data_IF_537259653239
#
_entry.id   IF_537259653239
#
_cell.length_a   1.000
_cell.length_b   1.000
_cell.length_c   1.000
_cell.angle_alpha   90.00
_cell.angle_beta   90.00
_cell.angle_gamma   90.00
#
_symmetry.space_group_name_H-M   'P 1'
#
loop_
_entity.id
_entity.type
_entity.pdbx_description
1 polymer ?
#
# COMPACT_ATOMS: atom_id res chain seq x y z
N UNK A 1 6.32 -4.37 -8.80
CA UNK A 1 6.42 -3.46 -9.64
C UNK A 1 6.54 -2.23 -9.27
N UNK A 2 7.76 -1.22 -9.25
CA UNK A 2 7.86 -0.24 -8.83
C UNK A 2 7.74 1.00 -9.78
N UNK A 3 7.80 2.18 -9.45
CA UNK A 3 8.00 3.63 -9.46
C UNK A 3 5.98 3.81 -10.61
N UNK A 4 6.49 4.22 -11.78
CA UNK A 4 4.94 4.36 -12.35
C UNK A 4 4.22 3.74 -13.20
N UNK A 5 3.22 3.08 -12.51
CA UNK A 5 2.53 1.79 -12.93
C UNK A 5 0.91 2.57 -13.84
N UNK A 6 0.94 4.00 -13.79
CA UNK A 6 -0.55 4.25 -14.32
C UNK A 6 -0.43 3.73 -15.86
N UNK A 7 0.15 3.49 -16.99
CA UNK A 7 -0.03 2.38 -18.01
C UNK A 7 -0.12 1.03 -18.07
N UNK A 8 0.24 0.46 -16.90
CA UNK A 8 0.40 -1.14 -16.64
C UNK A 8 -0.82 -0.93 -16.14
N UNK A 9 -2.37 -0.50 -15.39
CA UNK A 9 -3.18 -0.59 -14.72
C UNK A 9 -4.12 -1.12 -15.57
N UNK A 10 -4.45 -1.07 -16.53
CA UNK A 10 -5.45 -1.95 -17.97
C UNK A 10 -4.73 -3.07 -18.24
N UNK A 11 -3.72 -3.93 -17.31
CA UNK A 11 -2.89 -5.48 -17.30
C UNK A 11 -2.89 -5.99 -16.23
N UNK A 12 -3.52 -5.14 -15.38
CA UNK A 12 -3.19 -5.95 -13.99
C UNK A 12 -3.74 -7.09 -13.52
N UNK A 13 -5.10 -7.32 -13.73
CA UNK A 13 -5.85 -8.29 -13.73
C UNK A 13 -6.18 -8.87 -14.71
N UNK A 14 -5.24 -8.81 -15.65
CA UNK A 14 -5.13 -10.48 -16.54
C UNK A 14 -3.85 -10.93 -16.55
N UNK A 15 -2.60 -10.26 -15.39
CA UNK A 15 -1.68 -11.19 -15.45
C UNK A 15 -1.71 -12.60 -14.12
N UNK A 16 -0.71 -13.49 -14.51
CA UNK A 16 -1.43 -15.24 -14.37
C UNK A 16 -0.63 -15.09 -12.94
N UNK A 17 -0.57 -13.79 -12.00
CA UNK A 17 -0.12 -13.81 -10.55
C UNK A 17 -1.06 -13.57 -9.31
N UNK A 18 -1.16 -14.25 -8.75
CA UNK A 18 -2.35 -13.83 -7.18
C UNK A 18 -1.91 -12.69 -6.77
N UNK A 19 -0.50 -11.84 -6.68
CA UNK A 19 -0.84 -10.84 -6.50
C UNK A 19 0.18 -10.22 -6.77
N UNK A 20 0.01 -8.41 -6.44
CA UNK A 20 1.06 -7.78 -6.94
C UNK A 20 2.23 -7.08 -5.95
N UNK A 21 2.95 -6.95 -6.02
CA UNK A 21 4.35 -6.45 -4.92
C UNK A 21 4.81 -4.91 -5.92
N UNK A 22 5.10 -4.21 -4.59
CA UNK A 22 5.62 -2.83 -4.51
C UNK A 22 4.91 -1.65 -5.54
N UNK A 23 3.46 -2.36 -5.69
CA UNK A 23 2.23 -1.47 -6.58
C UNK A 23 2.32 -0.29 -5.87
N UNK A 24 2.94 0.86 -5.90
CA UNK A 24 2.96 1.81 -4.53
C UNK A 24 1.71 3.42 -5.26
N UNK A 25 0.96 3.57 -4.22
CA UNK A 25 0.31 4.75 -4.33
C UNK A 25 0.97 5.77 -4.39
N UNK A 26 0.49 6.75 -4.53
CA UNK A 26 0.60 8.16 -4.72
C UNK A 26 0.78 8.17 -2.98
N UNK A 27 1.77 9.18 -2.37
CA UNK A 27 2.73 9.85 -3.02
C UNK A 27 3.84 9.63 -3.59
N UNK A 28 4.17 8.34 -3.82
CA UNK A 28 5.64 7.82 -4.36
C UNK A 28 5.56 7.69 -5.83
N UNK A 29 4.17 6.86 -5.72
CA UNK A 29 3.70 6.21 -7.24
C UNK A 29 3.03 7.28 -7.63
N UNK A 30 2.54 7.14 -9.31
CA UNK A 30 1.68 8.07 -10.05
C UNK A 30 0.10 7.75 -10.01
N UNK A 31 -0.18 6.70 -9.00
CA UNK A 31 -1.82 6.23 -8.96
C UNK A 31 -2.06 6.50 -7.68
N UNK A 32 -3.46 6.61 -7.84
CA UNK A 32 -4.65 6.39 -6.24
C UNK A 32 -4.61 5.01 -5.74
N UNK A 33 -4.86 5.02 -4.40
CA UNK A 33 -5.12 3.65 -3.97
C UNK A 33 -6.51 3.00 -4.51
N UNK A 34 -7.39 3.80 -5.01
CA UNK A 34 -8.98 3.48 -5.57
C UNK A 34 -8.43 3.16 -6.95
N UNK A 35 -7.84 3.62 -7.48
CA UNK A 35 -7.07 3.73 -9.06
C UNK A 35 -6.63 2.01 -9.33
N UNK A 36 -6.05 2.17 -8.19
CA UNK A 36 -4.52 0.59 -8.34
C UNK A 36 -5.77 -0.39 -7.55
N UNK A 37 -6.66 -0.67 -6.90
CA UNK A 37 -7.73 -1.66 -6.37
C UNK A 37 -8.76 -1.64 -7.36
N UNK A 38 -9.36 -0.97 -8.54
CA UNK A 38 -9.99 -1.16 -9.55
C UNK A 38 -9.17 -1.45 -10.61
N UNK A 39 -7.64 -1.44 -10.79
CA UNK A 39 -6.68 -2.06 -11.71
C UNK A 39 -6.17 -3.60 -11.45
N UNK A 40 -6.14 -3.93 -10.30
CA UNK A 40 -5.94 -4.82 -9.61
C UNK A 40 -7.38 -6.12 -9.68
N UNK A 41 -7.93 -5.82 -9.61
CA UNK A 41 -9.33 -6.59 -9.32
C UNK A 41 -9.30 -7.37 -8.14
N UNK A 42 -8.89 -8.82 -8.25
CA UNK A 42 -9.22 -10.04 -7.29
C UNK A 42 -7.87 -10.39 -6.91
N UNK A 43 -7.08 -9.95 -7.22
CA UNK A 43 -5.16 -10.09 -6.97
C UNK A 43 -5.36 -9.45 -5.18
N UNK A 44 -3.88 -10.22 -4.77
CA UNK A 44 -3.59 -9.76 -3.49
C UNK A 44 -2.50 -8.83 -3.61
N UNK A 45 -2.79 -7.41 -3.13
CA UNK A 45 -1.86 -6.10 -3.20
C UNK A 45 -0.90 -6.75 -1.35
N UNK A 46 0.68 -7.11 -2.25
CA UNK A 46 1.63 -7.37 -1.55
C UNK A 46 1.78 -5.87 -1.31
N UNK A 47 2.50 -5.32 0.16
CA UNK A 47 2.39 -3.99 0.60
C UNK A 47 1.86 -2.94 0.77
N UNK A 48 1.90 -1.94 -0.03
CA UNK A 48 0.94 -0.93 -0.49
C UNK A 48 1.58 0.54 0.09
N UNK A 49 1.70 0.60 1.34
CA UNK A 49 2.33 2.02 2.14
C UNK A 49 3.69 2.17 1.23
N UNK A 50 3.51 4.00 0.88
CA UNK A 50 4.76 4.30 0.35
C UNK A 50 5.61 4.78 1.23
N UNK A 51 7.09 3.91 0.44
CA UNK A 51 8.58 4.45 1.60
C UNK A 51 8.45 5.49 1.99
N UNK A 52 7.92 6.87 1.44
CA UNK A 52 8.11 8.18 1.84
C UNK A 52 7.39 8.57 2.74
N UNK A 53 6.47 8.15 3.37
CA UNK A 53 5.74 7.86 4.43
C UNK A 53 5.96 7.66 6.02
N UNK A 54 7.54 6.64 5.60
CA UNK A 54 8.10 7.05 7.06
C UNK A 54 8.98 7.48 7.04
N UNK A 55 9.38 8.71 6.08
CA UNK A 55 10.14 10.18 6.71
C UNK A 55 9.58 11.31 8.38
N UNK A 56 10.70 11.07 9.04
CA UNK A 56 10.17 11.85 9.81
C UNK A 56 9.34 13.30 10.00
N UNK A 57 9.86 14.39 8.76
CA UNK A 57 9.59 15.56 8.08
C UNK A 57 7.81 15.14 7.45
N UNK A 58 7.63 14.16 7.45
CA UNK A 58 5.99 13.90 6.71
C UNK A 58 4.89 14.06 7.88
N UNK A 59 3.98 14.58 7.63
CA UNK A 59 2.91 14.91 8.65
C UNK A 59 1.67 13.12 9.14
N UNK A 60 2.08 12.85 10.08
CA UNK A 60 1.96 11.53 10.93
C UNK A 60 0.72 11.13 10.04
N UNK A 61 -0.22 12.29 9.80
CA UNK A 61 -1.88 12.28 9.56
C UNK A 61 -1.74 11.46 7.95
N UNK A 62 -1.14 11.98 7.28
CA UNK A 62 -0.73 11.35 6.10
C UNK A 62 -0.63 10.05 5.85
N UNK A 63 0.54 9.24 6.61
CA UNK A 63 0.60 8.24 6.98
C UNK A 63 -0.19 7.31 7.24
N UNK A 64 -1.39 7.75 8.36
CA UNK A 64 -2.65 7.12 9.07
C UNK A 64 -3.94 7.19 7.72
N UNK A 65 -4.21 8.23 7.21
CA UNK A 65 -5.20 8.65 6.40
C UNK A 65 -4.63 7.27 4.75
N UNK A 66 -3.41 7.42 4.18
CA UNK A 66 -2.40 6.18 3.28
C UNK A 66 -3.10 4.92 3.59
N UNK A 67 -2.75 4.29 5.02
CA UNK A 67 -2.29 2.98 5.76
C UNK A 67 -3.94 2.93 5.76
N UNK A 68 -4.80 3.91 6.05
CA UNK A 68 -6.51 3.64 6.69
C UNK A 68 -7.61 2.86 5.05
N UNK A 69 -6.94 3.69 4.07
CA UNK A 69 -7.43 3.88 2.69
C UNK A 69 -6.89 2.46 2.21
N UNK A 70 -5.69 1.75 2.18
CA UNK A 70 -4.63 0.71 1.90
C UNK A 70 -6.00 -0.98 2.51
N UNK A 71 -5.85 -0.61 3.77
CA UNK A 71 -6.67 -1.49 4.75
C UNK A 71 -8.31 -1.70 4.27
N UNK A 72 -8.57 -0.41 3.78
CA UNK A 72 -10.36 -0.80 3.41
C UNK A 72 -10.49 -1.50 1.82
N UNK A 73 -9.70 -0.67 0.93
CA UNK A 73 -9.79 -1.10 -0.42
C UNK A 73 -9.32 -2.46 -0.44
N UNK A 74 -8.11 -2.67 0.17
CA UNK A 74 -7.58 -3.80 -0.45
C UNK A 74 -7.56 -5.29 0.76
N UNK A 75 -8.82 -4.95 2.15
CA UNK A 75 -8.81 -5.94 2.68
C UNK A 75 -10.00 -7.39 2.21
N UNK A 76 -10.32 -8.43 2.21
CA UNK A 76 -8.88 -9.15 2.77
C UNK A 76 -7.71 -9.81 2.37
N UNK A 77 -7.49 -8.79 0.93
CA UNK A 77 -6.68 -9.32 0.11
C UNK A 77 -5.28 -8.29 -0.08
N UNK A 78 -4.83 -8.71 1.32
CA UNK A 78 -3.89 -7.59 1.42
C UNK A 78 -2.46 -8.38 2.40
N UNK A 79 -1.59 -8.39 2.22
CA UNK A 79 -0.12 -8.41 2.54
C UNK A 79 0.54 -6.81 2.87
N UNK A 80 0.12 -6.39 3.87
CA UNK A 80 0.20 -4.94 4.23
C UNK A 80 2.15 -4.74 4.63
N UNK A 81 2.72 -3.80 4.26
CA UNK A 81 3.98 -3.70 3.83
C UNK A 81 4.57 -2.06 3.78
N UNK A 82 5.49 -1.69 3.60
CA UNK A 82 6.29 -0.45 2.76
C UNK A 82 6.00 -1.24 1.32
N UNK A 83 5.73 -0.35 0.24
CA UNK A 83 6.02 -0.42 -1.01
C UNK A 83 7.50 0.12 -1.21
N UNK A 84 8.17 -0.81 -2.08
CA UNK A 84 9.69 0.00 -2.33
C UNK A 84 10.43 -0.45 -1.08
N UNK A 85 11.67 0.56 -0.90
CA UNK A 85 12.30 0.35 0.67
C UNK A 85 12.24 1.78 1.32
N UNK A 86 12.40 1.24 2.77
CA UNK A 86 11.82 2.57 3.49
C UNK A 86 13.22 3.43 3.42
N UNK A 87 13.27 4.90 3.32
CA UNK A 87 14.58 5.55 3.43
C UNK A 87 15.37 5.49 4.54
N UNK A 88 16.63 5.59 4.54
CA UNK A 88 17.58 5.35 5.31
C UNK A 88 17.09 6.29 7.02
N UNK A 89 16.83 7.32 6.66
CA UNK A 89 15.86 8.28 7.43
C UNK A 89 14.59 8.17 8.50
N UNK A 90 14.13 6.75 7.81
CA UNK A 90 13.00 6.88 8.04
C UNK A 90 12.85 6.43 9.68
N UNK A 91 11.63 6.79 10.19
CA UNK A 91 11.11 6.89 11.80
C UNK A 91 10.42 5.57 12.25
N UNK A 92 11.41 4.68 13.24
CA UNK A 92 10.66 3.30 14.26
C UNK A 92 9.60 3.28 14.16
N UNK A 93 8.98 4.71 15.10
CA UNK A 93 7.96 5.22 15.17
C UNK A 93 7.22 4.56 14.72
N UNK A 94 6.87 5.05 13.18
CA UNK A 94 5.99 4.94 12.52
C UNK A 94 5.73 3.96 11.65
N UNK A 95 6.58 3.01 12.09
CA UNK A 95 6.72 1.22 11.38
C UNK A 95 5.61 0.69 12.39
N UNK A 96 5.50 0.75 14.00
CA UNK A 96 5.35 0.52 14.86
C UNK A 96 3.71 0.68 15.08
N UNK A 97 3.26 2.09 14.19
CA UNK A 97 2.28 2.94 14.28
C UNK A 97 1.31 1.76 13.43
N UNK A 98 1.64 1.71 12.08
CA UNK A 98 1.23 0.74 10.85
C UNK A 98 1.06 -0.28 11.38
N UNK A 99 2.16 -1.33 12.26
CA UNK A 99 1.35 -2.33 12.48
C UNK A 99 0.60 -2.36 13.60
N UNK A 100 0.51 -1.46 14.41
CA UNK A 100 -0.47 -1.29 15.58
C UNK A 100 -2.03 -1.31 14.40
N UNK A 101 -2.21 -0.26 13.47
CA UNK A 101 -3.19 0.13 12.74
C UNK A 101 -3.94 -1.28 11.66
N UNK A 102 -2.81 -2.23 11.60
CA UNK A 102 -3.27 -3.49 11.03
C UNK A 102 -4.00 -4.40 12.23
N UNK A 103 -2.96 -4.22 12.80
CA UNK A 103 -3.24 -5.53 13.84
C UNK A 103 -4.37 -5.32 15.20
N UNK A 104 -5.08 -4.31 14.80
CA UNK A 104 -6.00 -3.77 15.78
C UNK A 104 -7.67 -4.13 14.61
N UNK A 105 -7.31 -4.30 13.56
CA UNK A 105 -8.52 -4.72 12.28
C UNK A 105 -9.15 -5.77 13.14
N UNK A 106 -10.33 -6.49 13.57
CA UNK A 106 -10.63 -7.89 13.51
C UNK A 106 -10.56 -8.35 11.81
N UNK A 107 -9.87 -9.14 11.83
CA UNK A 107 -9.90 -10.05 10.45
C UNK A 107 -11.60 -10.79 10.22
N UNK A 108 -11.98 -10.15 8.88
CA UNK A 108 -13.43 -10.42 8.35
C UNK A 108 -12.99 -11.68 7.40
N UNK A 109 -13.29 -12.82 7.90
CA UNK A 109 -13.17 -13.92 7.56
C UNK A 109 -14.71 -14.04 7.04
N UNK A 110 -14.43 -13.48 5.73
CA UNK A 110 -15.76 -13.96 4.77
C UNK A 110 -15.18 -14.96 4.22
#
# INVERSE_FOLDING_TARGET
MDGRIEPLLPLLDDLPFDGIEAATPKPQGDVTVEELAEAMGDKVLLDGVPGISFLPNRPMGELKGITEKILEEFSPRLILGISDEPPPNSDFGRFKKVAKMANSRPLDVR
#
